data_IF_059060637613
#
_entry.id   IF_059060637613
#
_cell.length_a   1.000
_cell.length_b   1.000
_cell.length_c   1.000
_cell.angle_alpha   90.00
_cell.angle_beta   90.00
_cell.angle_gamma   90.00
#
_symmetry.space_group_name_H-M   'P 1'
#
loop_
_entity.id
_entity.type
_entity.pdbx_description
1 polymer ?
#
# COMPACT_ATOMS: atom_id res chain seq x y z
N UNK A 1 14.88 -11.54 -21.05
CA UNK A 1 14.81 -12.94 -20.75
C UNK A 1 13.50 -13.37 -20.48
N UNK A 2 12.60 -14.43 -19.99
CA UNK A 2 11.21 -14.68 -19.59
C UNK A 2 11.99 -15.12 -18.24
N UNK A 3 10.90 -14.52 -17.42
CA UNK A 3 10.86 -15.27 -15.77
C UNK A 3 9.74 -15.45 -15.34
N UNK A 4 9.35 -16.07 -14.34
CA UNK A 4 8.75 -16.28 -14.12
C UNK A 4 8.23 -15.86 -12.18
N UNK A 5 7.18 -15.70 -11.81
CA UNK A 5 6.65 -15.02 -9.91
C UNK A 5 5.39 -15.51 -9.25
N UNK A 6 5.27 -15.52 -8.43
CA UNK A 6 4.46 -16.11 -7.30
C UNK A 6 4.07 -14.55 -7.12
N UNK A 7 2.73 -14.42 -7.77
CA UNK A 7 2.58 -12.65 -7.34
C UNK A 7 1.93 -12.66 -5.79
N UNK A 8 2.66 -11.67 -5.15
CA UNK A 8 2.54 -11.74 -3.58
C UNK A 8 1.77 -10.30 -3.03
N UNK A 9 2.23 -9.52 -4.09
CA UNK A 9 1.32 -8.11 -3.82
C UNK A 9 0.43 -7.72 -5.20
N UNK A 10 -0.64 -7.49 -4.73
CA UNK A 10 -1.62 -6.35 -6.18
C UNK A 10 -2.07 -5.08 -5.89
N UNK A 11 -1.62 -4.07 -5.52
CA UNK A 11 -2.44 -3.10 -5.22
C UNK A 11 -2.63 -2.10 -6.44
N UNK A 12 -3.46 -1.21 -6.15
CA UNK A 12 -3.41 -0.24 -7.12
C UNK A 12 -2.60 1.14 -7.00
N UNK A 13 -2.16 1.70 -8.30
CA UNK A 13 -1.01 2.50 -8.73
C UNK A 13 -1.67 3.39 -9.20
N UNK A 14 -1.43 4.45 -9.37
CA UNK A 14 -1.55 5.88 -10.15
C UNK A 14 -2.16 5.56 -11.45
N UNK A 15 -3.99 4.88 -11.23
CA UNK A 15 -5.10 4.69 -12.54
C UNK A 15 -4.73 2.84 -13.04
N UNK A 16 -3.30 2.49 -12.78
CA UNK A 16 -2.76 0.83 -13.18
C UNK A 16 -2.59 0.08 -11.53
N UNK A 17 -1.96 -0.56 -11.76
CA UNK A 17 -1.44 -1.96 -10.45
C UNK A 17 -0.13 -1.57 -10.30
N UNK A 18 0.30 -2.07 -9.03
CA UNK A 18 1.79 -2.64 -8.14
C UNK A 18 1.29 -4.00 -8.32
N UNK A 19 2.09 -4.70 -8.94
CA UNK A 19 1.79 -5.83 -8.61
C UNK A 19 3.96 -6.58 -8.72
N UNK A 20 3.64 -7.36 -7.49
CA UNK A 20 5.41 -7.93 -7.61
C UNK A 20 4.84 -9.27 -6.80
N UNK A 21 5.83 -9.93 -6.94
CA UNK A 21 6.32 -11.30 -6.16
C UNK A 21 7.88 -11.82 -6.15
N UNK A 22 7.77 -13.09 -5.94
CA UNK A 22 9.21 -14.06 -5.66
C UNK A 22 9.16 -14.78 -7.03
N UNK A 23 10.71 -14.75 -7.12
CA UNK A 23 10.84 -15.50 -8.57
C UNK A 23 10.41 -16.83 -8.46
N UNK A 24 10.50 -17.91 -9.38
CA UNK A 24 9.94 -19.13 -9.19
C UNK A 24 10.79 -19.54 -10.29
N UNK A 25 11.17 -21.13 -9.77
CA UNK A 25 11.37 -21.84 -11.39
C UNK A 25 10.16 -23.02 -11.27
N UNK A 26 10.04 -23.06 -12.42
CA UNK A 26 8.80 -24.67 -13.22
C UNK A 26 10.01 -25.47 -13.49
N UNK A 27 9.78 -26.60 -12.61
CA UNK A 27 10.09 -28.00 -13.14
C UNK A 27 8.72 -29.03 -13.41
N UNK A 28 8.84 -29.71 -14.24
CA UNK A 28 7.56 -30.81 -13.58
C UNK A 28 6.35 -30.61 -13.68
N UNK A 29 5.80 -29.44 -13.45
CA UNK A 29 4.98 -28.33 -12.73
C UNK A 29 5.34 -27.94 -11.80
N UNK A 30 6.09 -28.35 -10.83
CA UNK A 30 6.40 -27.72 -9.38
C UNK A 30 7.61 -26.88 -9.66
N UNK A 31 6.92 -26.11 -8.65
CA UNK A 31 7.14 -24.70 -8.58
C UNK A 31 8.53 -24.36 -7.46
N UNK A 32 9.36 -24.20 -7.56
CA UNK A 32 10.75 -24.03 -7.27
C UNK A 32 10.94 -22.35 -6.36
N UNK A 33 11.40 -21.84 -5.14
CA UNK A 33 11.44 -20.56 -4.97
C UNK A 33 13.28 -20.50 -5.49
N UNK A 34 13.31 -19.12 -6.38
CA UNK A 34 14.63 -18.63 -6.64
C UNK A 34 15.13 -17.74 -4.98
N UNK A 35 16.15 -17.83 -4.72
CA UNK A 35 16.80 -17.19 -3.94
C UNK A 35 18.11 -16.78 -4.31
N UNK A 36 18.56 -15.53 -3.36
CA UNK A 36 20.46 -15.05 -3.77
C UNK A 36 20.72 -16.15 -3.04
N UNK A 37 22.40 -15.97 -2.99
CA UNK A 37 23.31 -16.27 -2.49
C UNK A 37 23.09 -16.48 -0.79
N UNK A 38 22.66 -15.64 -0.29
CA UNK A 38 22.34 -15.41 1.39
C UNK A 38 21.00 -15.99 1.56
N UNK A 39 20.16 -16.48 0.30
CA UNK A 39 18.99 -17.49 0.97
C UNK A 39 18.15 -16.30 0.89
N UNK A 40 18.03 -15.46 0.32
CA UNK A 40 16.70 -14.40 0.75
C UNK A 40 15.79 -14.67 -0.73
N UNK A 41 14.57 -14.57 -0.69
CA UNK A 41 13.28 -14.71 -1.98
C UNK A 41 14.32 -13.52 -2.89
N UNK A 42 13.96 -13.77 -4.31
CA UNK A 42 14.68 -12.63 -5.29
C UNK A 42 13.06 -12.54 -5.57
N UNK A 43 12.94 -10.88 -5.27
CA UNK A 43 11.56 -10.38 -5.65
C UNK A 43 12.09 -9.74 -6.76
N UNK A 44 10.59 -9.73 -7.91
CA UNK A 44 10.42 -9.10 -8.85
C UNK A 44 9.15 -7.98 -8.92
N UNK A 45 9.39 -6.74 -9.43
CA UNK A 45 8.37 -6.19 -9.95
C UNK A 45 7.96 -5.67 -10.70
N UNK A 46 7.25 -6.06 -11.75
CA UNK A 46 7.20 -5.43 -13.63
C UNK A 46 6.39 -3.98 -13.29
N UNK A 47 7.20 -3.21 -14.08
CA UNK A 47 6.98 -1.42 -14.24
C UNK A 47 6.98 -1.64 -15.59
N UNK A 48 6.23 -0.92 -16.08
CA UNK A 48 6.01 0.08 -17.54
C UNK A 48 6.56 1.17 -17.44
N UNK A 49 6.82 1.62 -18.50
CA UNK A 49 7.22 2.98 -19.06
C UNK A 49 6.78 4.25 -18.67
N UNK A 50 5.54 4.48 -17.95
CA UNK A 50 5.33 5.26 -17.27
C UNK A 50 5.80 5.65 -16.45
N UNK A 51 5.62 7.34 -16.09
CA UNK A 51 5.94 8.07 -15.03
C UNK A 51 6.84 7.06 -13.51
N UNK A 52 5.25 6.39 -12.75
CA UNK A 52 5.15 5.91 -11.75
C UNK A 52 4.92 4.44 -11.99
N UNK A 53 5.31 3.96 -13.24
CA UNK A 53 5.76 2.56 -13.16
C UNK A 53 4.70 1.54 -13.19
N UNK A 54 3.91 2.19 -12.94
CA UNK A 54 2.46 0.84 -12.80
C UNK A 54 2.18 -0.18 -14.12
N UNK A 55 1.92 -1.16 -13.51
CA UNK A 55 1.28 -2.03 -14.57
C UNK A 55 -0.09 -1.31 -15.32
N UNK A 56 -0.67 -1.26 -16.47
CA UNK A 56 -1.66 -1.24 -16.97
C UNK A 56 -2.45 -2.19 -16.75
N UNK A 57 -3.87 -1.73 -16.43
CA UNK A 57 -5.57 -2.61 -15.88
C UNK A 57 -5.47 -3.04 -17.23
N UNK A 58 -4.79 -3.46 -18.20
CA UNK A 58 -5.07 -4.06 -19.36
C UNK A 58 -3.98 -5.30 -19.18
N UNK A 59 -2.99 -4.85 -18.34
CA UNK A 59 -1.96 -6.07 -18.22
C UNK A 59 -1.88 -6.86 -17.27
N UNK A 60 -2.92 -6.02 -16.28
CA UNK A 60 -3.21 -6.84 -14.88
C UNK A 60 -4.21 -7.53 -15.17
N UNK A 61 -4.67 -7.63 -16.12
CA UNK A 61 -6.44 -8.47 -16.14
C UNK A 61 -6.15 -10.04 -15.49
N UNK A 62 -6.88 -10.32 -14.24
CA UNK A 62 -6.92 -12.00 -14.26
C UNK A 62 -5.69 -12.01 -13.03
N UNK A 63 -5.06 -11.23 -13.48
CA UNK A 63 -3.87 -11.60 -12.12
C UNK A 63 -4.34 -11.36 -10.90
N UNK A 64 -4.21 -12.13 -9.48
CA UNK A 64 -4.29 -11.77 -8.39
C UNK A 64 -3.42 -11.90 -7.39
N UNK A 65 -3.46 -12.14 -6.03
CA UNK A 65 -2.26 -12.70 -4.89
C UNK A 65 -2.50 -13.74 -5.24
N UNK A 66 -1.25 -14.37 -5.04
CA UNK A 66 -1.03 -15.89 -5.43
C UNK A 66 -1.17 -16.65 -7.02
N UNK A 67 -1.42 -15.42 -7.55
CA UNK A 67 -1.45 -16.31 -9.28
C UNK A 67 0.33 -16.36 -9.60
N UNK A 68 0.20 -17.07 -10.38
CA UNK A 68 1.31 -17.72 -10.82
C UNK A 68 1.44 -16.82 -12.11
N UNK A 69 2.63 -15.74 -12.75
CA UNK A 69 2.81 -15.21 -13.53
C UNK A 69 3.86 -14.90 -14.06
N UNK A 70 3.62 -15.28 -15.90
CA UNK A 70 5.20 -15.38 -16.86
C UNK A 70 5.32 -13.99 -17.29
N UNK A 71 6.66 -13.44 -16.76
CA UNK A 71 6.65 -12.09 -17.43
C UNK A 71 7.86 -12.42 -18.61
N UNK A 72 7.42 -11.75 -19.33
CA UNK A 72 7.90 -12.06 -21.13
C UNK A 72 8.87 -10.76 -21.06
N UNK A 73 9.90 -11.32 -21.56
CA UNK A 73 10.94 -10.16 -21.89
C UNK A 73 11.19 -9.41 -20.98
N UNK A 74 11.66 -9.99 -19.54
CA UNK A 74 12.01 -9.07 -18.64
C UNK A 74 13.47 -8.55 -18.82
N UNK A 75 13.54 -7.33 -18.49
CA UNK A 75 14.74 -6.22 -18.49
C UNK A 75 14.63 -5.22 -17.37
N UNK A 76 15.68 -5.72 -16.51
CA UNK A 76 16.42 -5.17 -15.57
C UNK A 76 16.49 -3.63 -14.88
N UNK A 77 15.29 -3.15 -14.76
CA UNK A 77 15.11 -1.57 -14.23
C UNK A 77 15.58 -0.93 -13.10
N UNK A 78 15.66 -2.07 -11.88
CA UNK A 78 15.96 -1.46 -10.52
C UNK A 78 16.62 -0.24 -10.05
N UNK A 79 16.69 0.46 -9.17
CA UNK A 79 16.93 1.84 -8.94
C UNK A 79 16.66 2.05 -6.95
N UNK A 80 17.91 2.08 -6.83
CA UNK A 80 18.50 2.62 -5.09
C UNK A 80 17.66 0.82 -4.94
N UNK A 81 16.25 1.35 -3.04
CA UNK A 81 15.59 0.12 -2.73
C UNK A 81 14.40 -0.28 -3.81
N UNK A 82 14.60 -0.15 -5.16
CA UNK A 82 13.67 -0.58 -5.76
C UNK A 82 14.53 -1.67 -6.74
N UNK A 83 15.12 -2.22 -6.36
CA UNK A 83 16.26 -3.40 -6.63
C UNK A 83 15.46 -4.31 -7.64
N UNK A 84 14.13 -4.52 -7.30
CA UNK A 84 13.29 -5.62 -7.62
C UNK A 84 12.70 -5.32 -9.07
N UNK A 85 13.09 -4.00 -9.56
CA UNK A 85 12.03 -3.18 -10.82
C UNK A 85 12.70 -3.95 -12.28
N UNK A 86 11.80 -4.66 -13.00
CA UNK A 86 11.73 -5.20 -13.95
C UNK A 86 10.98 -4.71 -15.26
N UNK A 87 11.30 -4.15 -16.55
CA UNK A 87 10.74 -4.03 -17.70
C UNK A 87 9.97 -5.15 -18.21
N UNK A 88 9.05 -4.95 -18.85
CA UNK A 88 8.50 -6.52 -19.31
C UNK A 88 7.80 -5.90 -20.79
N UNK A 89 7.75 -7.47 -21.66
CA UNK A 89 6.51 -7.06 -22.63
C UNK A 89 5.12 -7.18 -22.72
N UNK A 90 5.01 -8.54 -21.52
CA UNK A 90 3.62 -8.80 -21.71
C UNK A 90 3.82 -9.53 -20.32
N UNK A 91 2.43 -9.46 -19.64
CA UNK A 91 2.10 -10.30 -18.36
C UNK A 91 1.30 -11.83 -19.06
N UNK A 92 1.94 -12.76 -18.44
CA UNK A 92 0.79 -13.92 -18.51
C UNK A 92 0.25 -14.43 -17.88
N UNK A 93 -1.33 -14.64 -17.21
CA UNK A 93 -1.48 -15.68 -15.91
C UNK A 93 -1.63 -16.64 -16.60
N UNK A 94 -0.72 -17.59 -15.69
CA UNK A 94 -0.46 -18.85 -15.83
C UNK A 94 -1.37 -20.15 -14.99
N UNK A 95 -1.97 -19.61 -13.88
CA UNK A 95 -2.35 -20.40 -13.02
C UNK A 95 -2.33 -19.16 -11.18
N UNK A 96 -3.46 -19.93 -10.65
CA UNK A 96 -3.80 -19.37 -9.25
C UNK A 96 -3.39 -20.62 -7.67
N UNK A 97 -2.17 -20.09 -6.73
CA UNK A 97 -2.31 -21.10 -6.22
C UNK A 97 -3.25 -20.95 -4.59
N UNK A 98 -3.25 -21.78 -3.76
CA UNK A 98 -3.87 -21.98 -2.61
C UNK A 98 -3.00 -22.73 -1.68
N UNK A 99 -1.56 -22.32 -1.60
CA UNK A 99 -0.62 -22.72 -0.42
C UNK A 99 -1.01 -22.71 0.61
N UNK A 100 -0.38 -24.31 1.68
CA UNK A 100 -0.32 -24.50 2.89
C UNK A 100 0.70 -23.32 3.51
N UNK A 101 0.98 -23.36 5.14
CA UNK A 101 2.23 -22.60 5.63
C UNK A 101 3.34 -23.17 5.41
N UNK A 102 3.68 -24.71 5.30
CA UNK A 102 4.66 -25.24 5.00
C UNK A 102 5.11 -24.71 3.72
N UNK A 103 4.05 -24.23 2.89
CA UNK A 103 4.73 -23.83 1.24
C UNK A 103 4.66 -22.26 1.23
N UNK A 104 4.10 -21.34 1.71
CA UNK A 104 4.45 -20.14 1.96
C UNK A 104 5.98 -20.21 3.11
N UNK A 105 6.09 -20.22 4.12
CA UNK A 105 7.55 -20.57 5.07
C UNK A 105 8.83 -20.80 4.30
N UNK A 106 8.70 -21.24 2.75
CA UNK A 106 9.72 -21.11 2.36
C UNK A 106 10.45 -19.62 1.16
N UNK A 107 9.20 -19.15 1.15
CA UNK A 107 9.45 -17.88 0.86
C UNK A 107 9.36 -17.22 1.98
N UNK A 108 9.33 -16.53 3.23
CA UNK A 108 9.58 -15.68 4.03
C UNK A 108 10.80 -14.96 3.87
N UNK A 109 11.61 -13.84 4.52
CA UNK A 109 12.61 -13.28 4.58
C UNK A 109 13.05 -13.60 5.96
N UNK A 110 14.15 -14.72 6.22
CA UNK A 110 14.72 -14.57 7.10
C UNK A 110 15.86 -14.06 7.45
N UNK A 111 16.45 -12.96 6.76
CA UNK A 111 18.10 -12.33 6.54
C UNK A 111 17.91 -11.26 7.33
N UNK A 112 17.14 -10.35 7.22
CA UNK A 112 16.76 -8.85 8.03
C UNK A 112 16.01 -9.56 9.16
N UNK A 113 16.86 -8.67 10.07
CA UNK A 113 16.37 -8.58 11.79
C UNK A 113 15.06 -7.42 11.69
N UNK A 114 15.40 -6.60 10.80
CA UNK A 114 14.60 -5.16 11.22
C UNK A 114 13.70 -5.02 9.56
N UNK A 115 12.65 -4.57 9.74
CA UNK A 115 11.48 -4.34 8.35
C UNK A 115 12.27 -3.21 7.82
N UNK A 116 12.91 -3.10 6.75
CA UNK A 116 13.32 -2.21 5.83
C UNK A 116 14.74 -1.33 6.89
N UNK A 117 15.49 -2.03 7.44
CA UNK A 117 16.31 -1.20 8.70
C UNK A 117 15.86 -0.60 9.79
N UNK A 118 14.72 -0.36 9.86
CA UNK A 118 14.33 0.10 11.39
C UNK A 118 13.08 -0.36 11.79
N UNK A 119 13.03 0.48 13.34
CA UNK A 119 11.60 0.00 13.66
C UNK A 119 10.23 0.73 13.77
N UNK A 120 10.74 1.65 13.62
CA UNK A 120 9.05 2.61 12.68
C UNK A 120 8.56 2.67 11.76
N UNK A 121 7.22 3.47 11.40
CA UNK A 121 6.03 3.21 10.45
C UNK A 121 6.57 3.30 9.26
N UNK A 122 7.82 4.15 9.01
CA UNK A 122 8.36 4.62 7.83
C UNK A 122 10.03 5.04 7.95
N UNK A 123 10.17 5.34 6.51
CA UNK A 123 11.51 5.59 6.42
C UNK A 123 12.08 6.98 5.72
N UNK A 124 13.22 7.56 5.50
CA UNK A 124 13.52 8.65 4.92
C UNK A 124 14.23 8.31 3.60
N UNK A 125 13.91 9.29 2.81
CA UNK A 125 14.36 9.01 1.51
C UNK A 125 16.15 8.70 1.51
N UNK A 126 16.57 9.50 2.07
CA UNK A 126 18.09 8.51 2.32
C UNK A 126 18.06 7.67 2.46
N UNK A 127 17.36 6.94 3.91
CA UNK A 127 17.49 5.24 4.05
C UNK A 127 17.31 4.59 3.10
N UNK A 128 15.72 5.08 2.87
CA UNK A 128 15.52 4.54 1.14
C UNK A 128 16.71 4.60 -0.27
N UNK A 129 17.13 5.38 -0.36
CA UNK A 129 18.05 5.33 -1.30
C UNK A 129 19.31 4.64 -0.89
N UNK A 130 19.71 4.54 0.51
CA UNK A 130 20.74 3.82 0.72
C UNK A 130 20.20 2.12 0.81
N UNK A 131 19.12 1.80 0.75
CA UNK A 131 18.52 0.33 1.11
C UNK A 131 18.57 -0.11 -0.08
N UNK A 132 18.51 -1.44 0.21
CA UNK A 132 18.67 -2.45 -1.19
C UNK A 132 17.71 -3.35 -1.29
N UNK A 133 16.09 -3.03 -0.54
CA UNK A 133 14.91 -3.77 -0.95
C UNK A 133 13.65 -2.96 -0.42
N UNK A 134 13.04 -3.12 -0.90
CA UNK A 134 11.14 -2.58 -0.66
C UNK A 134 10.40 -3.15 -0.72
N UNK A 135 10.10 -4.21 -0.23
CA UNK A 135 9.41 -5.74 -0.23
C UNK A 135 10.40 -6.86 0.58
N UNK A 136 9.00 -7.52 1.53
CA UNK A 136 9.25 -8.45 2.10
C UNK A 136 8.24 -9.57 2.79
N UNK A 137 8.16 -10.21 2.44
CA UNK A 137 7.15 -11.71 2.72
C UNK A 137 7.21 -11.88 3.88
N UNK A 138 6.71 -11.65 5.56
CA UNK A 138 7.10 -12.12 6.72
C UNK A 138 5.77 -12.76 6.89
N UNK A 139 6.10 -14.15 7.83
CA UNK A 139 5.37 -15.05 8.99
C UNK A 139 4.90 -14.18 9.82
N UNK A 140 4.29 -14.57 10.57
CA UNK A 140 3.58 -13.80 12.12
C UNK A 140 2.22 -14.71 12.41
N UNK A 141 2.26 -14.29 13.86
CA UNK A 141 1.39 -14.88 14.35
C UNK A 141 0.93 -14.32 15.80
N UNK A 142 -0.47 -14.33 15.54
CA UNK A 142 -0.96 -13.67 17.34
C UNK A 142 -1.41 -11.89 16.74
N UNK A 143 -1.30 -11.39 15.13
CA UNK A 143 -1.83 -10.47 14.87
C UNK A 143 -2.56 -9.57 15.40
N UNK A 144 -3.01 -8.23 15.35
CA UNK A 144 -4.38 -7.87 15.41
C UNK A 144 -4.52 -7.02 14.55
N UNK A 145 -5.81 -6.71 14.15
CA UNK A 145 -6.48 -5.97 13.08
C UNK A 145 -7.13 -5.21 13.73
N UNK A 146 -7.02 -3.50 13.21
CA UNK A 146 -7.91 -2.72 14.02
C UNK A 146 -8.23 -1.48 12.87
N UNK A 147 -9.02 -0.83 13.15
CA UNK A 147 -9.93 0.27 12.60
C UNK A 147 -9.09 1.16 13.59
N UNK A 148 -8.24 2.10 12.89
CA UNK A 148 -7.77 3.34 13.53
C UNK A 148 -8.03 4.60 13.40
N UNK A 149 -9.55 4.99 14.02
CA UNK A 149 -10.34 6.38 13.89
C UNK A 149 -9.70 7.80 14.61
N UNK A 150 -7.98 8.08 14.69
CA UNK A 150 -7.69 8.78 15.30
C UNK A 150 -7.80 10.01 14.22
N UNK A 151 -7.88 9.66 12.89
CA UNK A 151 -8.12 10.72 11.62
C UNK A 151 -9.16 10.55 10.67
N UNK A 152 -8.84 9.93 9.54
CA UNK A 152 -9.63 9.15 8.53
C UNK A 152 -9.43 7.79 8.95
N UNK A 153 -10.52 7.43 9.17
CA UNK A 153 -10.46 5.71 9.59
C UNK A 153 -9.66 4.89 8.71
N UNK A 154 -8.63 4.40 9.27
CA UNK A 154 -7.67 3.54 7.93
C UNK A 154 -7.38 2.37 9.13
N UNK A 155 -7.98 1.24 8.48
CA UNK A 155 -7.31 -0.34 8.85
C UNK A 155 -5.66 -0.30 9.20
N UNK A 156 -5.49 -0.69 10.15
CA UNK A 156 -4.12 -1.10 10.21
C UNK A 156 -3.68 -2.63 10.84
N UNK A 157 -2.75 -3.33 10.84
CA UNK A 157 -2.00 -4.72 11.12
C UNK A 157 -1.18 -4.17 12.29
N UNK A 158 -1.21 -4.57 13.52
CA UNK A 158 0.15 -5.21 14.50
C UNK A 158 0.09 -6.48 14.91
N UNK A 159 1.44 -6.53 14.67
CA UNK A 159 2.21 -8.10 14.81
C UNK A 159 3.46 -7.62 15.13
N UNK A 160 3.95 -9.02 15.77
CA UNK A 160 5.54 -9.00 16.15
C UNK A 160 5.95 -9.86 14.63
N UNK A 161 7.82 -9.00 14.80
CA UNK A 161 8.70 -9.70 13.92
C UNK A 161 10.01 -9.41 14.30
N UNK A 162 11.13 -10.83 14.34
CA UNK A 162 11.70 -10.90 15.11
C UNK A 162 11.90 -10.17 16.83
N UNK A 163 11.03 -10.06 17.39
CA UNK A 163 10.85 -9.69 18.63
C UNK A 163 10.21 -8.28 18.85
N UNK A 164 10.01 -7.61 17.79
CA UNK A 164 9.54 -5.94 17.73
C UNK A 164 8.51 -6.32 17.08
N UNK A 165 7.75 -5.45 18.01
CA UNK A 165 6.03 -4.84 17.14
C UNK A 165 6.46 -4.02 16.24
N UNK A 166 5.06 -4.18 15.35
CA UNK A 166 5.51 -3.57 14.21
C UNK A 166 4.43 -3.06 13.50
N UNK A 167 3.48 -1.86 13.23
CA UNK A 167 1.91 -1.66 13.09
C UNK A 167 1.94 -0.75 12.33
N UNK A 168 1.53 -1.53 10.68
CA UNK A 168 1.29 -0.53 9.58
C UNK A 168 -0.06 -0.83 8.92
N UNK A 169 -0.17 0.34 8.13
CA UNK A 169 -1.63 0.36 7.51
C UNK A 169 -1.53 -1.02 6.55
N UNK A 170 -2.82 -1.02 6.45
CA UNK A 170 -3.31 -1.83 5.06
C UNK A 170 -3.29 -1.02 4.16
N UNK A 171 -3.49 -2.02 2.95
CA UNK A 171 -3.25 -1.21 1.83
C UNK A 171 -3.85 -1.95 0.12
N UNK A 172 -3.88 -3.38 1.07
CA UNK A 172 -4.42 -4.12 -0.21
C UNK A 172 -5.93 -3.99 -0.32
N UNK A 173 -6.21 -3.48 -1.55
CA UNK A 173 -7.44 -3.03 -1.86
C UNK A 173 -8.43 -4.63 -1.90
N UNK A 174 -8.54 -5.78 -2.05
CA UNK A 174 -9.44 -6.62 -1.52
C UNK A 174 -9.20 -7.17 -0.70
N UNK A 175 -8.27 -6.86 0.29
CA UNK A 175 -8.41 -7.17 1.67
C UNK A 175 -9.54 -5.75 2.09
N UNK A 176 -9.13 -4.88 1.95
CA UNK A 176 -9.55 -3.53 2.37
C UNK A 176 -11.44 -3.58 2.08
N UNK A 177 -11.58 -3.93 1.19
CA UNK A 177 -13.25 -4.72 0.73
C UNK A 177 -13.79 -5.37 1.70
N UNK A 178 -12.68 -6.44 2.09
CA UNK A 178 -13.56 -7.73 2.88
C UNK A 178 -13.20 -7.01 4.65
N UNK A 179 -12.81 -6.09 4.94
CA UNK A 179 -12.82 -5.53 6.02
C UNK A 179 -14.16 -4.42 6.41
N UNK A 180 -14.66 -3.84 5.25
CA UNK A 180 -15.26 -3.64 4.62
C UNK A 180 -17.00 -3.68 4.99
N UNK A 181 -17.03 -5.01 4.65
CA UNK A 181 -18.28 -6.22 4.36
C UNK A 181 -17.99 -6.58 5.28
N UNK A 182 -17.06 -6.87 6.67
CA UNK A 182 -17.04 -7.93 7.54
C UNK A 182 -16.22 -6.74 8.79
N UNK A 183 -17.02 -6.70 9.56
CA UNK A 183 -16.28 -6.21 10.79
C UNK A 183 -15.99 -7.16 11.72
N UNK A 184 -16.08 -8.18 11.78
CA UNK A 184 -15.37 -9.21 12.88
C UNK A 184 -14.06 -9.56 12.56
N UNK A 185 -13.65 -9.24 11.07
CA UNK A 185 -12.49 -9.12 10.63
C UNK A 185 -11.21 -7.84 11.68
N UNK A 186 -11.95 -7.17 12.04
CA UNK A 186 -10.98 -5.91 13.73
C UNK A 186 -11.25 -7.07 14.26
N UNK A 187 -10.14 -7.85 14.55
CA UNK A 187 -10.10 -8.60 15.85
C UNK A 187 -8.67 -9.03 16.22
N UNK A 188 -8.05 -8.96 17.49
CA UNK A 188 -7.21 -9.93 17.72
C UNK A 188 -6.53 -11.24 17.77
N UNK A 189 -5.79 -11.48 18.19
CA UNK A 189 -5.75 -13.27 18.45
C UNK A 189 -5.60 -13.45 16.90
N UNK A 190 -5.49 -13.40 15.64
CA UNK A 190 -5.29 -14.45 14.41
C UNK A 190 -4.05 -15.39 14.76
N UNK A 191 -4.03 -16.32 14.12
CA UNK A 191 -3.35 -17.59 13.78
C UNK A 191 -2.22 -16.79 13.19
N UNK A 192 -1.53 -17.98 11.97
CA UNK A 192 -1.01 -17.55 11.02
C UNK A 192 -0.76 -16.74 9.78
N UNK A 193 -0.31 -15.68 9.71
CA UNK A 193 -1.08 -14.82 8.82
C UNK A 193 0.80 -14.40 8.53
N UNK A 194 0.78 -14.25 6.72
CA UNK A 194 1.81 -13.83 5.95
C UNK A 194 1.65 -12.57 5.10
N UNK A 195 2.60 -11.53 5.86
CA UNK A 195 2.13 -10.25 5.98
C UNK A 195 3.56 -9.68 4.50
N UNK A 196 2.81 -9.18 2.85
CA UNK A 196 3.74 -8.42 2.52
C UNK A 196 4.29 -7.18 3.11
N UNK A 197 5.05 -7.02 4.01
CA UNK A 197 5.37 -5.55 3.92
C UNK A 197 6.07 -5.14 2.34
N UNK A 198 6.06 -3.34 2.19
CA UNK A 198 6.06 -2.72 1.13
C UNK A 198 6.56 -1.21 1.62
N UNK A 199 7.44 -0.57 1.25
CA UNK A 199 7.48 0.99 0.85
C UNK A 199 6.89 1.56 0.35
N UNK A 200 6.01 2.34 0.65
CA UNK A 200 4.65 3.95 -0.10
C UNK A 200 5.68 3.86 -0.72
N UNK A 201 4.94 5.51 -1.59
CA UNK A 201 5.56 6.53 -2.33
C UNK A 201 6.17 7.46 -1.41
N UNK A 202 6.78 8.46 -1.35
CA UNK A 202 7.27 9.59 -1.00
C UNK A 202 6.03 10.13 -0.86
N UNK A 203 5.65 10.64 0.84
CA UNK A 203 4.90 11.73 1.10
C UNK A 203 5.47 12.17 2.33
N UNK A 204 5.41 13.76 2.29
CA UNK A 204 5.63 14.44 3.05
C UNK A 204 7.30 14.54 3.77
N UNK A 205 7.58 13.92 2.63
CA UNK A 205 9.35 13.84 2.75
C UNK A 205 9.59 12.36 3.49
N UNK A 206 8.76 10.81 3.24
CA UNK A 206 8.25 9.85 4.33
C UNK A 206 8.01 8.81 2.93
N UNK A 207 9.02 7.95 2.86
CA UNK A 207 8.59 6.49 2.53
C UNK A 207 7.61 5.76 3.80
N UNK A 208 6.10 5.79 3.99
CA UNK A 208 5.50 5.29 4.71
C UNK A 208 5.90 3.37 4.39
N UNK A 209 5.76 2.51 5.56
CA UNK A 209 5.51 0.81 5.40
C UNK A 209 4.22 0.46 5.68
N UNK A 210 3.96 -0.29 4.35
CA UNK A 210 3.02 -0.70 4.25
C UNK A 210 2.48 -2.29 3.96
N UNK A 211 1.08 -2.64 5.07
CA UNK A 211 0.78 -3.80 4.76
C UNK A 211 0.41 -3.90 3.28
N UNK A 212 1.07 -4.22 1.81
CA UNK A 212 0.66 -4.16 0.56
C UNK A 212 -0.27 -5.57 0.56
N UNK A 213 -0.25 -6.45 1.20
CA UNK A 213 -0.83 -8.14 1.86
C UNK A 213 -1.13 -8.67 2.72
N UNK A 214 -2.47 -9.36 2.57
CA UNK A 214 -2.20 -10.11 4.20
C UNK A 214 -2.73 -11.37 3.03
N UNK A 215 -2.31 -12.49 3.50
CA UNK A 215 -2.87 -13.66 3.43
C UNK A 215 -2.55 -14.59 4.05
N UNK A 216 -3.83 -15.85 4.47
CA UNK A 216 -4.20 -16.73 5.22
C UNK A 216 -3.29 -17.74 4.69
N UNK A 217 -2.51 -18.80 5.22
CA UNK A 217 -2.52 -19.91 4.86
C UNK A 217 -4.00 -20.97 4.21
N UNK A 218 -3.44 -21.78 3.73
CA UNK A 218 -4.70 -22.45 3.41
C UNK A 218 -4.55 -24.17 4.05
N UNK A 219 -5.28 -24.37 4.73
CA UNK A 219 -5.87 -25.57 5.23
C UNK A 219 -6.22 -26.88 4.67
N UNK A 220 -7.17 -26.60 3.45
CA UNK A 220 -7.73 -27.06 2.55
C UNK A 220 -8.15 -26.61 0.78
N UNK A 221 -8.05 -28.12 0.59
CA UNK A 221 -7.83 -27.43 -1.41
C UNK A 221 -6.48 -27.06 -1.50
N UNK A 222 -5.40 -27.23 -1.11
CA UNK A 222 -4.13 -26.99 -1.11
C UNK A 222 -3.62 -27.55 -2.66
N UNK A 223 -3.49 -26.10 -3.08
CA UNK A 223 -2.82 -26.35 -4.63
C UNK A 223 -1.54 -25.76 -4.87
N UNK A 224 -0.24 -26.58 -4.42
CA UNK A 224 0.92 -25.63 -4.66
C UNK A 224 1.99 -26.35 -6.31
N UNK A 225 0.99 -26.69 -7.14
CA UNK A 225 1.60 -27.15 -8.60
C UNK A 225 0.54 -26.51 -9.67
N UNK A 226 1.31 -25.95 -10.50
CA UNK A 226 0.89 -26.28 -11.99
C UNK A 226 0.94 -27.22 -12.96
N UNK A 227 -0.06 -27.00 -13.66
CA UNK A 227 -0.74 -27.68 -14.60
C UNK A 227 0.14 -26.78 -15.81
N UNK A 228 1.32 -27.28 -16.92
CA UNK A 228 1.05 -26.28 -18.23
C UNK A 228 0.58 -27.12 -19.30
N UNK A 229 -0.85 -26.85 -19.21
CA UNK A 229 -1.37 -27.18 -20.84
C UNK A 229 -0.09 -27.23 -22.32
N UNK A 230 0.39 -27.89 -22.92
CA UNK A 230 1.11 -28.21 -23.66
C UNK A 230 1.03 -26.92 -24.93
N UNK A 231 -0.26 -26.32 -25.08
CA UNK A 231 -0.83 -25.87 -26.13
C UNK A 231 -0.39 -24.02 -26.44
N UNK A 232 0.67 -24.23 -25.92
CA UNK A 232 1.28 -22.69 -26.67
C UNK A 232 2.47 -22.44 -26.50
N UNK A 233 3.32 -23.84 -27.52
CA UNK A 233 4.37 -23.44 -28.01
C UNK A 233 4.20 -24.48 -29.85
N UNK A 234 3.47 -23.41 -30.55
CA UNK A 234 3.58 -23.41 -32.06
C UNK A 234 5.19 -23.02 -32.72
N UNK A 235 5.82 -23.37 -33.29
CA UNK A 235 6.72 -23.11 -33.74
C UNK A 235 6.64 -22.36 -34.88
N UNK A 236 6.41 -21.25 -35.19
CA UNK A 236 6.35 -20.08 -36.57
C UNK A 236 7.87 -20.90 -37.56
N UNK A 237 7.54 -21.22 -38.61
CA UNK A 237 8.49 -21.69 -39.57
C UNK A 237 7.92 -20.51 -40.41
N UNK A 238 9.05 -20.28 -40.80
CA UNK A 238 9.13 -19.07 -41.27
C UNK A 238 8.98 -19.36 -43.07
N UNK A 239 8.07 -19.58 -43.77
CA UNK A 239 7.91 -19.46 -45.28
C UNK A 239 7.40 -18.21 -45.58
N UNK A 240 7.65 -17.49 -47.32
CA UNK A 240 7.69 -16.68 -47.89
C UNK A 240 6.32 -16.48 -48.46
N UNK A 241 6.47 -15.11 -48.15
CA UNK A 241 4.98 -14.57 -48.63
C UNK A 241 4.55 -14.79 -50.65
N UNK A 242 3.40 -14.85 -51.09
CA UNK A 242 3.06 -14.76 -52.19
C UNK A 242 2.40 -13.48 -52.29
N UNK A 243 3.05 -12.59 -53.35
CA UNK A 243 1.89 -11.27 -53.84
C UNK A 243 1.37 -11.75 -54.98
N UNK A 244 -0.24 -10.89 -54.88
CA UNK A 244 -0.74 -10.81 -56.12
C UNK A 244 -1.36 -9.81 -55.69
N UNK A 245 -1.23 -9.00 -56.36
CA UNK A 245 -2.21 -8.43 -57.88
C UNK A 245 -3.72 -8.14 -58.28
N UNK A 246 -3.81 -6.95 -58.46
CA UNK A 246 -5.46 -6.56 -58.59
C UNK A 246 -6.16 -7.04 -59.95
N UNK A 247 -7.23 -7.62 -59.76
CA UNK A 247 -8.20 -7.21 -60.56
C UNK A 247 -9.47 -8.07 -60.46
N UNK A 248 -10.95 -7.58 -60.58
CA UNK A 248 -12.08 -6.92 -60.77
C UNK A 248 -13.06 -7.15 -60.90
N UNK A 249 -14.10 -6.47 -60.70
CA UNK A 249 -15.50 -6.60 -60.60
C UNK A 249 -16.25 -8.01 -60.60
N UNK A 250 -17.58 -7.90 -59.39
CA UNK A 250 -19.04 -7.46 -59.83
C UNK A 250 -19.99 -7.71 -58.59
N UNK A 251 -20.80 -6.84 -58.68
CA UNK A 251 -21.65 -6.79 -57.80
C UNK A 251 -22.39 -7.39 -56.62
N UNK A 252 -23.05 -7.08 -56.05
CA UNK A 252 -24.18 -7.63 -55.28
C UNK A 252 -24.40 -7.38 -53.34
N UNK A 253 -25.61 -7.00 -53.04
CA UNK A 253 -25.54 -6.26 -52.31
C UNK A 253 -26.27 -7.32 -50.78
N UNK A 254 -26.04 -7.43 -49.70
CA UNK A 254 -27.30 -7.23 -49.08
C UNK A 254 -26.64 -6.46 -47.37
N UNK A 255 -27.37 -6.43 -45.97
CA UNK A 255 -27.57 -5.03 -45.49
C UNK A 255 -26.37 -5.09 -44.34
N UNK A 256 -26.37 -3.81 -43.54
CA UNK A 256 -26.22 -3.35 -42.65
C UNK A 256 -26.98 -3.55 -40.93
N UNK A 257 -26.63 -4.34 -40.23
CA UNK A 257 -27.33 -3.86 -38.62
C UNK A 257 -26.94 -3.31 -38.09
N UNK A 258 -26.83 -2.00 -37.57
CA UNK A 258 -26.42 -1.38 -36.81
C UNK A 258 -27.37 -0.95 -35.37
N UNK A 259 -26.77 -1.69 -34.21
CA UNK A 259 -27.15 -1.37 -32.97
C UNK A 259 -26.23 -0.89 -31.78
N UNK A 260 -26.23 0.81 -32.61
CA UNK A 260 -25.75 2.16 -31.59
C UNK A 260 -26.54 2.27 -30.61
N UNK A 261 -26.44 2.06 -29.45
CA UNK A 261 -27.30 2.80 -28.30
C UNK A 261 -26.95 4.63 -28.22
N UNK A 262 -28.19 5.74 -28.34
CA UNK A 262 -27.47 6.61 -28.38
C UNK A 262 -27.40 7.18 -27.16
N UNK A 263 -25.68 7.81 -27.14
CA UNK A 263 -24.85 8.43 -25.86
C UNK A 263 -25.97 8.67 -24.64
N UNK A 264 -26.70 9.90 -25.15
CA UNK A 264 -27.76 10.34 -24.35
C UNK A 264 -28.40 9.57 -23.35
N UNK A 265 -28.77 8.04 -23.53
CA UNK A 265 -29.50 7.79 -23.06
C UNK A 265 -28.48 6.99 -21.95
N UNK A 266 -27.03 6.89 -21.87
CA UNK A 266 -25.77 6.10 -21.07
C UNK A 266 -25.85 7.66 -20.02
N UNK A 267 -25.96 9.12 -20.75
CA UNK A 267 -26.02 9.78 -19.40
C UNK A 267 -26.93 10.10 -18.51
N UNK A 268 -28.32 10.01 -19.14
CA UNK A 268 -29.42 9.61 -18.09
C UNK A 268 -29.75 8.69 -17.21
N UNK A 269 -29.10 7.61 -17.61
CA UNK A 269 -29.10 6.37 -16.80
C UNK A 269 -27.79 6.91 -15.18
N UNK A 270 -26.26 7.33 -15.58
CA UNK A 270 -25.62 7.63 -14.64
C UNK A 270 -25.95 8.54 -13.96
N UNK A 271 -26.86 10.03 -14.20
CA UNK A 271 -27.46 10.75 -13.57
C UNK A 271 -28.59 10.56 -12.32
N UNK A 272 -29.31 9.49 -12.90
CA UNK A 272 -30.21 9.20 -12.18
C UNK A 272 -29.57 8.07 -10.74
N UNK A 273 -28.60 7.00 -11.11
CA UNK A 273 -27.60 6.46 -10.05
C UNK A 273 -26.74 7.23 -8.73
N UNK A 274 -26.63 8.86 -9.69
CA UNK A 274 -26.03 9.75 -8.48
C UNK A 274 -27.08 10.37 -7.42
N UNK A 275 -27.94 10.90 -8.02
CA UNK A 275 -29.47 11.16 -6.99
C UNK A 275 -29.44 10.07 -6.20
N UNK A 276 -29.51 8.86 -6.31
CA UNK A 276 -30.53 8.09 -5.73
C UNK A 276 -29.18 7.85 -4.16
N UNK A 277 -27.72 7.92 -4.77
CA UNK A 277 -26.83 7.58 -3.92
C UNK A 277 -26.75 9.04 -2.88
N UNK A 278 -26.96 9.97 -3.26
CA UNK A 278 -27.29 11.45 -2.15
C UNK A 278 -28.05 11.41 -1.66
N UNK A 279 -29.18 10.85 -1.68
CA UNK A 279 -30.50 10.62 -0.76
C UNK A 279 -30.77 9.89 0.35
N UNK A 280 -29.48 8.86 0.59
CA UNK A 280 -29.24 7.92 1.61
C UNK A 280 -28.59 8.01 2.95
N UNK A 281 -28.13 9.55 2.61
CA UNK A 281 -26.91 9.90 4.03
C UNK A 281 -27.33 10.99 5.06
N UNK A 282 -28.78 10.52 5.61
CA UNK A 282 -28.82 11.06 6.38
C UNK A 282 -28.85 9.93 7.87
N UNK A 283 -27.84 10.53 8.22
CA UNK A 283 -27.24 9.77 9.73
C UNK A 283 -27.08 10.77 11.02
N UNK A 284 -28.59 10.95 11.49
CA UNK A 284 -28.76 12.00 12.84
C UNK A 284 -27.36 11.29 13.89
N UNK A 285 -26.61 11.94 13.87
CA UNK A 285 -25.78 11.18 14.91
C UNK A 285 -26.30 12.27 16.21
N UNK A 286 -26.53 11.03 17.24
CA UNK A 286 -26.65 11.55 18.69
C UNK A 286 -25.52 11.43 19.70
N UNK A 287 -25.37 12.71 20.28
CA UNK A 287 -24.43 12.88 21.25
C UNK A 287 -24.39 11.39 22.45
N UNK A 288 -23.45 10.92 22.92
CA UNK A 288 -23.40 10.62 24.66
C UNK A 288 -21.91 9.63 24.83
N UNK A 289 -21.17 10.92 25.23
CA UNK A 289 -20.93 10.40 26.68
C UNK A 289 -19.87 9.66 27.25
N UNK A 290 -18.33 10.48 27.55
CA UNK A 290 -17.35 9.44 28.24
C UNK A 290 -18.01 8.55 29.52
N UNK A 291 -17.68 7.46 29.65
CA UNK A 291 -17.38 7.02 30.79
C UNK A 291 -15.86 6.16 30.77
N UNK A 292 -14.89 6.68 31.64
CA UNK A 292 -13.42 5.99 31.96
C UNK A 292 -13.50 4.60 32.22
N UNK A 293 -12.53 3.97 31.99
CA UNK A 293 -11.40 4.62 33.12
C UNK A 293 -10.06 3.42 32.45
N UNK A 294 -8.65 3.68 31.90
CA UNK A 294 -7.67 4.44 33.09
C UNK A 294 -6.21 4.03 32.64
N UNK A 295 -5.51 5.72 31.66
CA UNK A 295 -4.32 5.40 31.42
C UNK A 295 -4.01 7.25 31.07
N UNK A 296 -4.13 8.05 31.81
CA UNK A 296 -3.74 9.58 32.09
C UNK A 296 -2.79 10.26 31.80
N UNK A 297 -2.23 10.31 30.10
CA UNK A 297 -1.62 11.42 30.26
C UNK A 297 -1.95 12.11 29.27
N UNK A 298 -2.66 13.25 29.02
CA UNK A 298 -3.23 14.48 28.31
C UNK A 298 -2.15 15.12 27.43
N UNK A 299 -1.54 15.00 26.66
CA UNK A 299 -0.66 15.62 26.05
C UNK A 299 -0.26 15.93 24.46
N UNK A 300 -1.30 15.41 23.66
CA UNK A 300 -1.02 15.78 22.41
C UNK A 300 -0.88 16.79 21.76
N UNK A 301 -0.18 17.52 21.00
CA UNK A 301 -0.18 18.68 20.14
C UNK A 301 -1.34 18.81 19.14
N UNK A 302 -2.46 18.60 19.25
CA UNK A 302 -3.89 18.50 18.49
C UNK A 302 -3.80 19.14 16.84
N UNK A 303 -3.14 20.46 16.57
CA UNK A 303 -3.31 21.28 15.52
C UNK A 303 -2.20 20.74 14.96
N UNK A 304 -0.74 20.58 15.23
CA UNK A 304 0.49 20.30 14.94
C UNK A 304 -0.11 18.27 14.18
N UNK A 305 -0.31 17.68 14.91
CA UNK A 305 -0.75 16.78 14.79
C UNK A 305 -2.15 16.63 13.39
N UNK A 306 -2.96 17.18 13.68
CA UNK A 306 -3.96 17.46 12.65
C UNK A 306 -3.68 17.84 10.95
N UNK A 307 -2.34 18.60 11.38
CA UNK A 307 -1.54 19.29 9.71
C UNK A 307 -0.64 18.82 9.31
N UNK A 308 0.13 17.93 9.96
CA UNK A 308 1.61 17.01 9.61
C UNK A 308 0.51 15.48 9.72
N UNK A 309 -0.28 14.49 10.19
CA UNK A 309 -1.00 13.80 10.22
C UNK A 309 -0.26 12.36 11.18
N UNK A 310 0.93 13.27 11.74
CA UNK A 310 1.61 11.87 12.66
C UNK A 310 2.35 12.68 14.02
N UNK A 311 1.68 11.92 15.26
CA UNK A 311 2.55 12.49 16.66
C UNK A 311 3.80 11.99 16.31
N UNK A 312 4.17 11.16 15.83
CA UNK A 312 5.32 10.50 15.73
C UNK A 312 6.25 11.08 14.01
N UNK A 313 6.42 12.68 13.62
CA UNK A 313 7.12 12.81 12.45
C UNK A 313 8.14 14.08 13.26
N UNK A 314 9.23 14.13 12.09
CA UNK A 314 10.01 15.66 12.69
C UNK A 314 9.31 16.59 13.02
N UNK A 315 8.40 17.10 12.05
CA UNK A 315 8.03 18.72 12.50
C UNK A 315 6.85 18.81 14.02
N UNK A 316 6.69 17.45 14.35
CA UNK A 316 5.92 17.52 15.78
C UNK A 316 6.88 16.93 16.82
N UNK A 317 7.84 16.39 16.60
CA UNK A 317 9.33 16.29 16.93
C UNK A 317 9.47 17.64 17.84
N UNK A 318 9.82 18.47 16.70
CA UNK A 318 10.78 19.76 16.86
C UNK A 318 9.80 20.81 17.73
N UNK A 319 8.31 20.75 17.48
CA UNK A 319 7.48 21.58 18.44
C UNK A 319 7.00 20.70 19.40
N UNK A 320 7.11 19.34 19.72
CA UNK A 320 7.33 19.20 21.31
C UNK A 320 8.19 19.46 22.05
N UNK A 321 9.55 19.56 21.40
CA UNK A 321 11.29 19.68 21.98
C UNK A 321 10.61 21.52 22.53
N UNK A 322 10.17 22.19 21.47
CA UNK A 322 10.33 23.40 21.66
C UNK A 322 9.04 23.82 22.72
N UNK A 323 8.10 23.52 23.06
CA UNK A 323 7.20 23.33 24.06
C UNK A 323 7.59 22.74 25.36
N UNK A 324 8.18 21.72 25.39
CA UNK A 324 8.83 20.88 26.67
C UNK A 324 10.09 21.68 27.21
N UNK A 325 10.94 21.99 26.45
CA UNK A 325 12.49 22.90 26.59
C UNK A 325 12.43 24.03 26.85
N UNK A 326 11.29 25.23 26.02
CA UNK A 326 11.14 26.34 25.90
C UNK A 326 10.14 27.14 26.75
N UNK A 327 9.15 26.48 25.77
CA UNK A 327 7.85 27.01 26.35
C UNK A 327 7.30 26.62 27.57
N UNK A 328 7.54 25.64 28.20
CA UNK A 328 7.23 25.12 29.81
C UNK A 328 8.50 25.40 30.68
N UNK A 329 9.25 26.21 30.50
CA UNK A 329 9.71 26.62 31.45
C UNK A 329 9.46 27.96 31.79
N UNK A 330 8.68 28.77 31.25
CA UNK A 330 8.04 30.01 32.06
C UNK A 330 6.51 29.87 32.04
N UNK A 331 6.31 31.08 33.29
CA UNK A 331 4.55 30.89 33.36
C UNK A 331 3.84 31.18 32.42
N UNK A 332 4.30 32.06 31.30
CA UNK A 332 3.52 32.67 30.44
C UNK A 332 3.50 31.29 29.47
N UNK A 333 4.77 30.58 29.20
CA UNK A 333 4.25 29.33 28.25
C UNK A 333 3.27 28.42 28.97
N UNK A 334 3.76 28.17 30.14
CA UNK A 334 2.64 26.92 30.87
C UNK A 334 1.24 27.54 30.65
N UNK A 335 1.04 29.05 30.41
CA UNK A 335 -0.39 29.31 30.38
C UNK A 335 -0.83 29.12 28.90
N UNK A 336 0.30 29.11 27.94
CA UNK A 336 -0.12 28.90 26.36
C UNK A 336 -0.53 27.80 26.46
N UNK A 337 0.24 26.74 27.35
CA UNK A 337 0.29 25.25 26.64
C UNK A 337 -1.37 24.92 26.98
N UNK A 338 -1.34 25.22 28.46
CA UNK A 338 -2.69 25.00 29.01
C UNK A 338 -4.27 25.52 28.27
N UNK A 339 -4.27 27.26 27.43
CA UNK A 339 -4.92 26.96 26.32
C UNK A 339 -5.06 26.25 25.48
N UNK A 340 -3.60 26.26 24.90
CA UNK A 340 -3.54 25.41 23.56
C UNK A 340 -4.15 24.11 23.97
N UNK A 341 -4.17 23.50 24.67
CA UNK A 341 -4.88 21.83 24.77
C UNK A 341 -6.19 22.18 25.43
N UNK A 342 -6.82 23.21 25.66
CA UNK A 342 -7.83 23.78 26.19
C UNK A 342 -9.29 23.73 24.41
N UNK A 343 -8.20 24.87 24.16
CA UNK A 343 -9.12 24.67 22.62
C UNK A 343 -8.93 24.31 21.66
N UNK A 344 -7.94 23.54 21.21
CA UNK A 344 -7.52 22.87 20.21
C UNK A 344 -7.86 21.58 19.49
N UNK A 345 -8.44 20.81 20.62
CA UNK A 345 -9.58 19.93 20.25
C UNK A 345 -10.20 19.90 19.49
N UNK A 346 -10.96 21.25 20.22
CA UNK A 346 -12.38 21.45 19.54
C UNK A 346 -12.52 22.56 18.40
N UNK A 347 -11.35 23.35 17.90
CA UNK A 347 -10.74 23.67 17.14
C UNK A 347 -10.62 22.85 15.70
N UNK A 348 -9.67 21.76 16.05
CA UNK A 348 -9.84 20.42 15.06
C UNK A 348 -10.30 19.59 14.71
N UNK A 349 -11.82 19.92 15.57
CA UNK A 349 -12.72 18.97 15.59
C UNK A 349 -13.96 19.60 14.08
N UNK A 350 -13.89 20.68 14.57
CA UNK A 350 -14.53 21.86 14.14
C UNK A 350 -13.60 21.87 12.49
N UNK A 351 -13.45 22.39 12.63
CA UNK A 351 -12.22 22.96 10.81
C UNK A 351 -10.97 21.91 10.42
N UNK A 352 -10.67 20.86 11.17
CA UNK A 352 -9.58 19.78 10.80
C UNK A 352 -9.77 19.30 9.38
N UNK A 353 -11.15 19.31 8.86
CA UNK A 353 -11.54 18.27 7.91
C UNK A 353 -11.74 18.94 6.87
N UNK A 354 -11.40 20.39 7.06
CA UNK A 354 -11.64 20.88 5.92
C UNK A 354 -10.28 21.05 4.85
N UNK A 355 -10.15 21.15 3.89
CA UNK A 355 -9.33 21.39 3.12
C UNK A 355 -8.02 22.72 3.51
N UNK A 356 -9.17 23.70 3.26
CA UNK A 356 -8.41 25.05 3.58
C UNK A 356 -7.73 25.17 4.84
N UNK A 357 -8.14 24.74 6.02
CA UNK A 357 -7.36 24.42 7.45
C UNK A 357 -6.26 23.86 6.78
N UNK A 358 -6.01 22.80 6.47
CA UNK A 358 -4.43 22.43 6.01
C UNK A 358 -3.75 23.27 5.46
N UNK A 359 -4.47 23.66 4.34
CA UNK A 359 -3.52 25.07 3.08
C UNK A 359 -3.21 26.11 4.03
N UNK A 360 -3.37 26.83 4.75
CA UNK A 360 -3.45 28.03 5.36
C UNK A 360 -2.73 27.63 6.77
N UNK A 361 -2.78 26.42 7.54
CA UNK A 361 -2.16 26.53 8.61
C UNK A 361 -0.50 25.64 8.33
N UNK A 362 -0.65 24.96 7.62
CA UNK A 362 0.67 23.92 6.85
C UNK A 362 1.51 25.21 6.82
N UNK A 363 1.66 25.72 5.51
CA UNK A 363 3.24 26.81 5.79
C UNK A 363 3.21 27.58 6.89
N UNK A 364 2.12 28.02 7.76
CA UNK A 364 2.68 29.05 8.37
C UNK A 364 3.60 27.85 9.66
N UNK A 365 2.87 26.37 9.74
CA UNK A 365 3.75 26.01 10.87
C UNK A 365 5.10 25.38 10.44
N UNK A 366 5.33 25.23 8.62
CA UNK A 366 6.28 24.96 8.20
C UNK A 366 7.74 25.97 8.59
N UNK A 367 6.78 27.03 8.34
CA UNK A 367 7.86 27.77 8.62
C UNK A 367 8.56 28.51 9.85
N UNK A 368 7.73 27.54 11.28
CA UNK A 368 7.88 27.79 12.55
C UNK A 368 8.82 26.78 12.54
N UNK A 369 8.04 25.84 12.08
CA UNK A 369 9.46 24.50 12.62
C UNK A 369 10.74 24.93 11.67
N UNK A 370 10.67 25.06 10.58
CA UNK A 370 12.31 26.02 9.54
C UNK A 370 13.11 26.41 10.72
N UNK A 371 12.11 27.82 11.28
CA UNK A 371 12.84 28.60 12.64
C UNK A 371 13.36 27.82 13.52
N UNK A 372 12.85 26.86 14.51
CA UNK A 372 13.19 26.37 15.16
C UNK A 372 14.29 25.40 15.13
N UNK A 373 14.28 24.91 13.94
CA UNK A 373 15.66 23.90 13.87
C UNK A 373 16.66 24.72 13.53
N UNK A 374 16.52 25.97 12.81
CA UNK A 374 17.55 26.63 12.47
C UNK A 374 18.55 27.03 14.04
N UNK A 375 17.10 27.47 14.84
CA UNK A 375 17.76 27.34 16.32
C UNK A 375 18.60 26.61 17.49
N UNK A 376 18.42 25.32 16.24
CA UNK A 376 19.22 24.15 17.23
C UNK A 376 18.17 22.75 17.56
N UNK A 377 16.97 23.62 17.49
CA UNK A 377 15.57 22.41 17.97
C UNK A 377 15.57 21.12 17.00
N UNK A 378 16.40 20.35 17.65
CA UNK A 378 16.45 18.63 16.69
C UNK A 378 15.06 18.66 16.36
N UNK A 379 15.16 17.67 15.24
CA UNK A 379 13.35 17.12 14.54
C UNK A 379 13.58 15.57 14.65
N UNK A 380 14.84 15.50 15.56
CA UNK A 380 14.45 13.67 15.98
C UNK A 380 13.68 13.12 16.83
N UNK A 381 13.39 11.54 16.91
CA UNK A 381 12.69 11.13 17.82
C UNK A 381 12.57 11.46 19.13
N UNK A 382 11.44 12.20 19.52
CA UNK A 382 11.64 12.38 21.07
C UNK A 382 10.04 11.85 22.07
N UNK A 383 10.77 11.60 23.34
CA UNK A 383 9.92 11.56 24.21
C UNK A 383 9.46 12.62 25.47
N UNK A 384 8.29 12.86 25.23
CA UNK A 384 7.67 13.83 25.74
C UNK A 384 7.76 14.16 27.50
N UNK A 385 8.32 15.62 27.87
CA UNK A 385 9.02 15.07 29.42
C UNK A 385 7.45 15.43 30.03
N UNK A 386 7.51 14.88 31.19
CA UNK A 386 6.35 14.83 32.24
C UNK A 386 6.84 15.72 33.04
N UNK A 387 5.89 16.84 32.60
CA UNK A 387 5.65 18.57 33.68
C UNK A 387 4.94 18.43 34.58
#
# INVERSE_FOLDING_TARGET
MDKLILCLANSYKHGGRCIAGIEVSLQEGRISIKKSSYGIPIWIRPVSHSAAGEVPLSDAIGIKVLSVVKIVNANYAGSSSHSEDYYYAKLLLLDTLNPSDEFLKKYTDTWHNLIFGNKGRALTPDAFQNGDYSLMLIRTEGSEIYLDERYTPKPRIKFNYNGYEYDFPITDPDYLNRLRLDNSLYKSGYGVLYIVASLGVIHDGWHSKLAATIIIPSVNNIKESIILSKHNQTPINNQSKPRIQNTSYSSEAVPRSTLQMPRQILISQAESRRKENLDKTNYTFKPIQNTSRNKTTSGGCYIATGIYGSYDCPEVWTLRRFRDLKLAESVFGRSFIKLYYSTSPTLVKWFGKTLLFKKTLKPILDKFVYALQHEGIESTPYEDKEW
#
